data_IF_553934504766
#
_entry.id   IF_553934504766
#
_cell.length_a   1.000
_cell.length_b   1.000
_cell.length_c   1.000
_cell.angle_alpha   90.00
_cell.angle_beta   90.00
_cell.angle_gamma   90.00
#
_symmetry.space_group_name_H-M   'P 1'
#
loop_
_entity.id
_entity.type
_entity.pdbx_description
1 polymer ?
#
# COMPACT_ATOMS: atom_id res chain seq x y z
N UNK A 1 4.45 3.71 -8.99
CA UNK A 1 4.62 2.47 -8.17
C UNK A 1 3.29 2.30 -6.48
N UNK A 2 3.12 1.19 -6.03
CA UNK A 2 2.23 0.66 -4.85
C UNK A 2 3.20 -0.18 -4.06
N UNK A 3 3.73 0.47 -2.99
CA UNK A 3 4.39 -0.84 -2.64
C UNK A 3 5.78 -1.35 -3.06
N UNK A 4 6.97 -1.85 -2.30
CA UNK A 4 8.02 -1.48 -2.58
C UNK A 4 8.42 -2.99 -2.11
N UNK A 5 8.04 -4.20 -1.89
CA UNK A 5 8.38 -5.19 -1.08
C UNK A 5 9.29 -5.19 -0.16
N UNK A 6 10.48 -6.33 -0.80
CA UNK A 6 11.96 -6.36 -0.21
C UNK A 6 12.53 -5.76 -1.43
N UNK A 7 13.93 -5.09 -0.98
CA UNK A 7 15.49 -4.43 -2.16
C UNK A 7 15.48 -5.32 -3.28
N UNK A 8 15.63 -6.73 -3.04
CA UNK A 8 15.85 -7.45 -4.48
C UNK A 8 14.89 -7.66 -5.34
N UNK A 9 13.18 -7.56 -4.78
CA UNK A 9 12.13 -7.87 -5.56
C UNK A 9 11.75 -6.68 -6.34
N UNK A 10 12.02 -5.43 -5.42
CA UNK A 10 12.22 -3.69 -6.13
C UNK A 10 13.28 -3.84 -7.33
N UNK A 11 14.60 -4.25 -6.96
CA UNK A 11 15.29 -4.24 -8.32
C UNK A 11 14.99 -4.55 -9.36
N UNK A 12 14.78 -6.15 -9.72
CA UNK A 12 13.74 -6.44 -10.72
C UNK A 12 12.82 -5.84 -10.83
N UNK A 13 11.86 -4.97 -10.32
CA UNK A 13 10.67 -3.95 -11.10
C UNK A 13 11.61 -3.23 -11.07
N UNK A 14 12.37 -2.12 -10.88
CA UNK A 14 13.16 -1.04 -11.81
C UNK A 14 13.70 -1.68 -12.89
N UNK A 15 14.44 -2.39 -13.01
CA UNK A 15 15.21 -3.00 -14.17
C UNK A 15 13.85 -3.16 -15.35
N UNK A 16 12.88 -4.00 -15.32
CA UNK A 16 11.70 -3.98 -16.00
C UNK A 16 10.85 -2.53 -16.25
N UNK A 17 10.95 -1.93 -15.49
CA UNK A 17 10.19 -0.30 -15.74
C UNK A 17 10.91 0.72 -16.26
N UNK A 18 11.66 0.40 -15.78
CA UNK A 18 12.99 1.92 -15.95
C UNK A 18 13.86 1.86 -17.65
N UNK A 19 12.99 2.02 -18.78
CA UNK A 19 13.60 1.95 -19.60
C UNK A 19 14.47 2.90 -19.88
N UNK A 20 14.37 4.06 -19.46
CA UNK A 20 15.41 5.31 -19.62
C UNK A 20 15.44 5.65 -17.97
N UNK A 21 17.10 5.54 -18.26
CA UNK A 21 17.62 5.82 -16.54
C UNK A 21 17.70 7.70 -15.94
N UNK A 22 17.28 8.19 -16.88
CA UNK A 22 17.73 9.58 -16.93
C UNK A 22 16.55 10.36 -16.75
N UNK A 23 15.12 9.38 -16.44
CA UNK A 23 13.74 9.71 -16.52
C UNK A 23 13.16 9.07 -14.83
N UNK A 24 13.17 9.43 -13.75
CA UNK A 24 12.73 9.25 -12.24
C UNK A 24 11.30 8.58 -12.68
N UNK A 25 11.00 7.55 -11.08
CA UNK A 25 9.63 7.34 -11.49
C UNK A 25 9.15 8.92 -11.06
N UNK A 26 7.93 8.79 -11.03
CA UNK A 26 7.41 10.27 -10.21
C UNK A 26 6.70 10.04 -9.06
N UNK A 27 5.85 8.84 -8.75
CA UNK A 27 5.61 8.48 -7.13
C UNK A 27 5.78 7.16 -6.64
N UNK A 28 6.33 6.73 -5.36
CA UNK A 28 6.18 5.49 -5.01
C UNK A 28 5.32 5.90 -3.60
N UNK A 29 4.30 5.12 -3.42
CA UNK A 29 3.16 4.93 -2.42
C UNK A 29 2.80 3.88 -1.56
N UNK A 30 2.89 3.97 -0.29
CA UNK A 30 3.19 2.66 0.87
C UNK A 30 1.28 2.22 0.80
N UNK A 31 1.31 1.43 0.88
CA UNK A 31 -0.68 1.63 1.87
C UNK A 31 -0.24 1.05 3.03
N UNK A 32 0.71 0.62 3.44
CA UNK A 32 0.80 0.50 5.27
C UNK A 32 2.77 0.60 5.37
N UNK A 33 2.71 0.07 6.62
CA UNK A 33 4.16 0.51 7.26
C UNK A 33 5.19 -0.92 6.93
N UNK A 34 4.48 -1.96 7.07
CA UNK A 34 4.83 -3.40 7.14
C UNK A 34 6.14 -4.07 6.38
N UNK A 35 7.15 -4.09 6.65
CA UNK A 35 8.72 -4.72 5.96
C UNK A 35 8.42 -4.85 4.48
N UNK A 36 7.44 -6.06 4.27
CA UNK A 36 7.48 -6.89 3.16
C UNK A 36 6.44 -5.85 1.93
N UNK A 37 6.10 -4.37 2.32
CA UNK A 37 5.67 -3.52 1.50
C UNK A 37 6.67 -2.17 1.36
N UNK A 38 7.57 -1.69 2.50
CA UNK A 38 8.11 -0.58 2.39
C UNK A 38 9.89 -0.98 2.63
N UNK A 39 10.05 -2.28 3.08
CA UNK A 39 11.65 -2.35 2.59
C UNK A 39 12.93 -2.06 1.61
N UNK A 40 11.93 -2.26 1.03
CA UNK A 40 12.27 -2.26 -1.14
C UNK A 40 12.50 -0.68 -1.28
N UNK A 41 11.75 0.54 -0.63
CA UNK A 41 11.75 2.05 -0.91
C UNK A 41 13.22 1.94 -1.15
N UNK A 42 13.85 1.58 -0.19
CA UNK A 42 15.75 1.93 -0.51
C UNK A 42 16.12 2.06 -1.61
N UNK A 43 15.82 0.96 -2.39
CA UNK A 43 15.99 0.34 -3.90
C UNK A 43 16.09 2.18 -4.82
N UNK A 44 14.73 2.55 -4.32
CA UNK A 44 14.00 3.71 -5.15
C UNK A 44 15.25 5.10 -4.93
N UNK A 45 16.08 5.58 -4.06
CA UNK A 45 16.36 6.06 -3.71
C UNK A 45 17.29 6.78 -4.89
N UNK A 46 17.16 8.04 -4.75
CA UNK A 46 17.66 9.20 -6.26
C UNK A 46 17.21 8.77 -7.55
N UNK A 47 15.91 7.78 -7.57
CA UNK A 47 15.03 7.41 -8.86
C UNK A 47 13.86 7.49 -8.45
N UNK A 48 13.31 8.17 -7.82
CA UNK A 48 11.66 8.37 -7.06
C UNK A 48 11.45 9.95 -6.78
N UNK A 49 11.14 10.67 -7.46
CA UNK A 49 10.67 12.21 -6.94
C UNK A 49 10.21 12.29 -5.77
N UNK A 50 9.15 10.96 -5.38
CA UNK A 50 8.14 11.04 -4.12
C UNK A 50 7.94 9.50 -3.44
N UNK A 51 7.87 9.75 -2.05
CA UNK A 51 7.54 8.57 -1.59
C UNK A 51 6.42 9.25 -0.35
N UNK A 52 5.17 8.45 -0.50
CA UNK A 52 3.76 8.90 0.45
C UNK A 52 3.44 7.69 1.00
N UNK A 53 2.63 8.12 2.16
CA UNK A 53 1.69 7.13 2.85
C UNK A 53 1.35 7.86 3.73
N UNK A 54 0.39 7.40 4.57
CA UNK A 54 -0.41 7.74 5.77
C UNK A 54 0.52 8.28 6.68
N UNK A 55 0.37 9.08 7.33
CA UNK A 55 0.80 9.56 8.44
C UNK A 55 1.57 8.67 9.83
N UNK A 56 0.20 8.12 9.88
CA UNK A 56 0.50 6.74 10.92
C UNK A 56 1.51 5.70 10.33
N UNK A 57 1.53 5.29 8.89
CA UNK A 57 2.28 4.66 8.38
C UNK A 57 3.70 4.75 8.46
N UNK A 58 4.05 6.34 7.95
CA UNK A 58 5.47 6.40 8.10
C UNK A 58 5.81 6.27 10.07
N UNK A 59 4.92 7.28 10.54
CA UNK A 59 5.47 6.92 12.45
C UNK A 59 5.48 5.67 13.15
N UNK A 60 4.76 4.43 12.50
CA UNK A 60 5.05 2.85 12.83
C UNK A 60 6.39 2.51 11.93
N UNK A 61 6.70 2.90 10.43
CA UNK A 61 8.18 2.69 9.70
C UNK A 61 8.60 3.21 10.53
N UNK A 62 9.22 4.58 10.91
CA UNK A 62 10.26 4.63 12.09
C UNK A 62 10.33 4.22 13.38
N UNK A 63 9.43 3.69 13.94
CA UNK A 63 9.05 2.81 15.60
C UNK A 63 9.67 2.02 14.98
N UNK A 64 9.53 0.98 14.23
CA UNK A 64 9.79 -0.33 14.05
C UNK A 64 11.60 -0.40 13.24
N UNK A 65 11.55 0.40 12.94
CA UNK A 65 13.32 0.80 12.33
C UNK A 65 13.90 1.14 13.47
N UNK A 66 13.58 1.85 14.56
CA UNK A 66 14.20 1.70 15.47
C UNK A 66 14.29 0.93 16.40
N UNK A 67 13.54 0.04 16.49
CA UNK A 67 13.59 -0.98 17.41
C UNK A 67 14.09 -1.85 16.50
N UNK A 68 14.47 -2.28 15.36
CA UNK A 68 15.35 -3.23 14.54
C UNK A 68 16.48 -3.06 14.48
N UNK A 69 17.05 -1.51 14.65
CA UNK A 69 18.48 -0.87 14.63
C UNK A 69 18.74 -0.78 13.16
N UNK A 70 18.07 -0.56 12.14
CA UNK A 70 17.74 -0.41 10.62
C UNK A 70 17.33 0.82 9.88
N UNK A 71 17.21 2.02 10.25
CA UNK A 71 17.12 3.59 10.32
C UNK A 71 17.70 3.67 8.96
N UNK A 72 19.04 3.29 9.17
CA UNK A 72 20.00 3.52 7.59
C UNK A 72 19.64 2.94 6.20
N UNK A 73 18.35 1.63 6.46
CA UNK A 73 18.09 1.06 5.45
C UNK A 73 17.27 1.46 4.87
N UNK A 74 16.32 2.47 5.36
CA UNK A 74 15.05 2.95 4.79
C UNK A 74 15.28 4.18 4.00
N UNK A 75 14.10 4.15 3.42
CA UNK A 75 14.06 5.19 2.43
C UNK A 75 12.09 5.54 3.21
N UNK A 76 11.93 7.04 3.55
CA UNK A 76 10.69 7.37 4.68
C UNK A 76 10.05 7.95 3.53
N UNK A 77 8.48 8.08 4.17
CA UNK A 77 7.46 9.13 3.09
C UNK A 77 7.97 10.33 3.08
N UNK A 78 8.23 11.32 2.29
CA UNK A 78 8.27 12.53 2.20
C UNK A 78 7.36 13.39 1.78
N UNK A 79 5.92 12.72 1.49
CA UNK A 79 4.84 12.90 1.51
C UNK A 79 3.60 12.27 2.63
N UNK A 80 3.46 12.49 3.58
CA UNK A 80 2.01 12.25 4.04
C UNK A 80 0.83 12.97 4.09
N UNK A 81 -0.27 11.92 4.51
CA UNK A 81 -1.75 12.53 4.26
C UNK A 81 -2.04 11.54 5.26
N UNK A 82 -3.26 12.60 6.41
CA UNK A 82 -4.11 11.39 7.65
C UNK A 82 -5.23 11.06 6.85
N UNK A 83 -6.12 11.85 6.19
CA UNK A 83 -7.59 10.92 5.57
C UNK A 83 -7.34 11.09 4.25
N UNK A 84 -8.23 11.14 3.38
CA UNK A 84 -8.33 11.11 1.88
C UNK A 84 -7.20 11.92 1.15
N UNK A 85 -6.47 11.23 0.35
CA UNK A 85 -5.77 12.32 -0.65
C UNK A 85 -5.41 12.02 -1.99
N UNK A 86 -5.00 13.34 -2.83
CA UNK A 86 -5.63 12.89 -4.55
C UNK A 86 -4.11 13.46 -4.94
N UNK A 87 -3.11 13.08 -5.83
CA UNK A 87 -2.30 13.08 -6.83
C UNK A 87 -2.70 13.54 -8.15
N UNK A 88 -2.66 14.63 -8.78
CA UNK A 88 -3.06 15.07 -9.88
C UNK A 88 -1.96 15.55 -10.80
N UNK A 89 -0.41 15.07 -10.52
CA UNK A 89 0.55 15.47 -11.66
C UNK A 89 0.60 14.39 -12.71
N UNK A 90 -0.29 13.50 -12.94
CA UNK A 90 0.07 12.49 -13.94
C UNK A 90 -1.31 12.70 -14.81
N UNK A 91 -1.16 11.75 -15.89
CA UNK A 91 -2.62 11.35 -16.40
C UNK A 91 -3.26 10.49 -16.35
N UNK A 92 -3.03 9.90 -14.86
CA UNK A 92 -3.83 8.65 -14.18
C UNK A 92 -4.13 9.84 -12.98
N UNK A 93 -5.18 9.87 -12.11
CA UNK A 93 -4.83 10.89 -10.97
C UNK A 93 -5.00 9.46 -10.31
N UNK A 94 -4.43 9.85 -9.10
CA UNK A 94 -4.27 9.13 -7.84
C UNK A 94 -4.90 9.07 -6.87
N UNK A 95 -6.01 8.64 -6.32
CA UNK A 95 -6.56 8.55 -4.91
C UNK A 95 -6.37 7.90 -3.75
N UNK A 96 -6.07 7.97 -2.19
CA UNK A 96 -6.28 7.42 -1.64
C UNK A 96 -7.18 7.26 -0.26
N UNK A 97 -7.26 6.30 0.19
CA UNK A 97 -9.02 6.61 0.87
C UNK A 97 -8.33 5.30 2.23
N UNK A 98 -8.69 6.83 3.54
CA UNK A 98 -8.31 6.12 4.73
C UNK A 98 -9.55 5.73 5.36
N UNK A 99 -10.09 4.49 6.08
CA UNK A 99 -11.08 4.41 6.49
C UNK A 99 -10.92 3.88 7.98
N UNK A 100 -9.84 4.31 8.38
CA UNK A 100 -9.48 3.72 9.96
C UNK A 100 -8.72 2.66 10.49
N UNK A 101 -8.30 2.77 11.58
CA UNK A 101 -7.50 1.57 12.16
C UNK A 101 -7.94 0.37 11.46
N UNK A 102 -7.27 -1.03 10.38
CA UNK A 102 -7.82 -1.88 10.12
C UNK A 102 -6.76 -3.53 10.75
N UNK A 103 -6.09 -3.33 9.37
CA UNK A 103 -4.69 -4.30 9.90
C UNK A 103 -3.86 -3.94 10.60
N UNK A 104 -3.74 -2.77 9.97
CA UNK A 104 -2.99 -1.73 11.35
C UNK A 104 -3.58 -0.29 11.49
N UNK A 105 -3.09 0.79 11.68
CA UNK A 105 -3.53 2.12 12.23
C UNK A 105 -3.30 2.95 10.46
N UNK A 106 -2.43 2.42 10.10
CA UNK A 106 -2.03 3.42 8.39
C UNK A 106 -2.26 2.66 7.42
N UNK A 107 -3.41 1.93 7.22
CA UNK A 107 -4.19 1.33 5.66
C UNK A 107 -4.05 2.17 5.00
N UNK A 108 -4.21 2.26 3.61
CA UNK A 108 -4.45 2.97 2.65
C UNK A 108 -5.07 2.36 1.51
N UNK A 109 -6.06 2.71 0.74
CA UNK A 109 -6.72 1.69 -0.09
C UNK A 109 -6.31 3.23 -1.71
N UNK A 110 -5.03 2.61 -2.83
CA UNK A 110 -4.58 3.71 -3.31
C UNK A 110 -5.36 2.89 -4.93
N UNK A 111 -6.20 3.95 -5.77
CA UNK A 111 -7.11 3.96 -5.96
C UNK A 111 -6.40 4.78 -7.56
N UNK A 112 -7.13 4.14 -8.86
CA UNK A 112 -6.33 4.55 -10.03
C UNK A 112 -8.17 4.65 -11.00
N UNK A 113 -8.72 5.94 -10.83
CA UNK A 113 -9.58 6.24 -11.24
C UNK A 113 -9.97 5.62 -12.56
N UNK A 114 -9.39 5.87 -13.55
CA UNK A 114 -9.43 5.52 -15.25
C UNK A 114 -8.73 4.26 -15.23
N UNK A 115 -8.21 4.09 -14.68
CA UNK A 115 -8.09 2.44 -14.84
C UNK A 115 -9.01 1.50 -13.84
N UNK A 116 -9.71 2.29 -13.06
CA UNK A 116 -11.04 1.27 -12.38
C UNK A 116 -10.53 0.38 -11.56
N UNK A 117 -8.59 0.61 -11.13
CA UNK A 117 -8.14 -0.03 -10.16
C UNK A 117 -8.17 0.21 -8.68
N UNK A 118 -8.59 -0.50 -7.63
CA UNK A 118 -7.98 -0.47 -6.05
C UNK A 118 -6.92 -1.29 -5.71
N UNK A 119 -5.80 -0.99 -5.28
CA UNK A 119 -4.70 -1.76 -4.52
C UNK A 119 -5.18 -1.27 -2.96
N UNK A 120 -5.79 -2.65 -2.43
CA UNK A 120 -6.18 -2.48 -0.74
C UNK A 120 -5.24 -3.24 0.01
N UNK A 121 -3.89 -3.14 -0.26
CA UNK A 121 -2.55 -4.00 0.49
C UNK A 121 -3.49 -5.12 1.27
N UNK A 122 -3.22 -5.09 2.79
CA UNK A 122 -3.36 -6.39 3.57
C UNK A 122 -5.00 -5.80 4.09
N UNK A 123 -5.50 -5.01 3.55
CA UNK A 123 -6.42 -5.50 3.60
C UNK A 123 -7.28 -6.58 3.99
N UNK A 124 -6.99 -7.06 2.79
CA UNK A 124 -7.09 -8.37 2.01
C UNK A 124 -5.56 -9.33 2.02
N UNK A 125 -6.66 -10.80 2.70
CA UNK A 125 -5.15 -11.82 2.69
C UNK A 125 -6.14 -12.66 2.15
N UNK A 126 -6.50 -12.59 0.75
CA UNK A 126 -7.28 -13.60 -0.13
C UNK A 126 -7.13 -15.09 0.58
N UNK A 127 -8.08 -15.69 0.93
CA UNK A 127 -8.27 -17.01 1.72
C UNK A 127 -7.26 -17.40 2.55
N UNK A 128 -6.37 -16.15 3.20
CA UNK A 128 -5.40 -16.33 4.12
C UNK A 128 -5.70 -16.07 5.28
N UNK A 129 -5.35 -16.51 6.32
CA UNK A 129 -5.19 -16.23 7.92
C UNK A 129 -4.84 -14.45 8.34
N UNK A 130 -5.45 -13.89 8.08
CA UNK A 130 -4.80 -12.32 8.28
C UNK A 130 -3.96 -12.28 9.54
N UNK A 131 -2.72 -11.59 9.54
CA UNK A 131 -1.93 -10.96 10.45
C UNK A 131 -2.93 -9.38 10.89
N UNK A 132 -2.72 -9.67 12.57
CA UNK A 132 -3.01 -8.55 13.18
C UNK A 132 -2.21 -7.54 13.67
N UNK A 133 -1.88 -6.55 13.65
CA UNK A 133 -0.74 -5.87 13.75
C UNK A 133 -1.36 -5.35 15.19
N UNK A 134 -1.53 -5.70 16.50
CA UNK A 134 -1.97 -4.88 17.47
C UNK A 134 -1.08 -4.04 18.31
N UNK A 135 0.37 -4.24 17.62
CA UNK A 135 1.32 -3.07 18.20
C UNK A 135 1.27 -1.94 17.29
N UNK A 136 0.88 -1.84 15.74
CA UNK A 136 0.72 -0.67 15.49
C UNK A 136 -0.88 -0.07 15.18
N UNK A 137 -1.29 -0.91 16.42
CA UNK A 137 -3.20 -0.15 16.21
C UNK A 137 -4.08 -0.80 15.50
N UNK A 138 -3.77 -2.64 15.11
CA UNK A 138 -5.19 -2.63 14.50
C UNK A 138 -6.50 -2.75 14.81
N UNK A 139 -7.14 -2.87 14.51
CA UNK A 139 -8.81 -3.26 15.06
C UNK A 139 -9.52 -3.98 13.69
N UNK A 140 -10.12 -5.06 14.61
CA UNK A 140 -11.00 -6.46 13.60
C UNK A 140 -12.23 -5.39 13.21
N UNK A 141 -12.50 -5.11 14.52
CA UNK A 141 -14.15 -4.70 14.47
C UNK A 141 -14.61 -3.56 13.30
N UNK A 142 -13.38 -2.49 13.32
CA UNK A 142 -13.26 -1.36 12.47
C UNK A 142 -12.37 -2.05 11.15
N UNK A 143 -12.01 -3.08 11.01
CA UNK A 143 -11.41 -3.27 9.62
C UNK A 143 -12.86 -3.96 8.77
N UNK A 144 -13.90 -4.60 9.24
CA UNK A 144 -14.93 -5.17 8.74
C UNK A 144 -15.98 -3.37 8.38
N UNK A 145 -15.84 -2.67 8.75
CA UNK A 145 -16.49 -1.46 8.83
C UNK A 145 -15.52 -0.55 7.28
N UNK A 146 -14.18 -0.75 7.58
CA UNK A 146 -13.45 -0.45 6.41
C UNK A 146 -13.78 -1.24 4.97
N UNK A 147 -13.69 -2.66 4.80
CA UNK A 147 -14.17 -3.49 4.18
C UNK A 147 -15.72 -2.79 3.35
N UNK A 148 -16.42 -3.22 4.13
CA UNK A 148 -17.85 -2.28 3.63
C UNK A 148 -17.80 -1.25 3.10
N UNK A 149 -17.12 -0.29 3.57
CA UNK A 149 -16.72 1.13 3.14
C UNK A 149 -16.13 0.80 1.44
N UNK A 150 -15.20 0.39 1.41
CA UNK A 150 -14.67 -0.21 -0.01
C UNK A 150 -15.55 -0.72 -0.34
N UNK A 151 -16.35 -1.56 -0.49
CA UNK A 151 -17.58 -2.26 -1.69
C UNK A 151 -18.75 -1.02 -1.64
N UNK A 152 -18.85 0.09 -1.26
CA UNK A 152 -19.44 0.65 -1.16
C UNK A 152 -18.76 2.30 -1.90
N UNK A 153 -17.86 2.20 -2.03
CA UNK A 153 -17.18 3.51 -2.78
C UNK A 153 -16.51 2.92 -3.74
N UNK A 154 -16.29 1.80 -4.27
CA UNK A 154 -15.72 1.28 -5.84
C UNK A 154 -17.09 0.90 -6.57
N UNK A 155 -16.43 1.01 -8.08
CA UNK A 155 -17.79 0.50 -8.57
C UNK A 155 -17.73 -1.24 -9.11
N UNK A 156 -18.91 -1.84 -8.94
CA UNK A 156 -18.95 -3.02 -9.16
C UNK A 156 -17.77 -4.10 -10.39
N UNK A 157 -16.92 -3.37 -10.70
CA UNK A 157 -16.40 -4.04 -11.89
C UNK A 157 -15.25 -3.46 -11.41
N UNK A 158 -15.01 -3.19 -10.31
CA UNK A 158 -13.87 -2.47 -9.92
C UNK A 158 -12.86 -3.70 -9.78
N UNK A 159 -11.26 -3.44 -9.78
CA UNK A 159 -10.05 -4.29 -9.93
C UNK A 159 -9.40 -4.10 -8.84
N UNK A 160 -9.60 -5.20 -7.35
CA UNK A 160 -8.89 -5.15 -6.38
C UNK A 160 -7.37 -5.98 -6.43
N UNK A 161 -6.38 -4.79 -6.30
CA UNK A 161 -5.03 -5.65 -5.91
C UNK A 161 -5.21 -6.08 -4.75
N UNK A 162 -4.65 -6.97 -3.93
CA UNK A 162 -4.48 -7.58 -2.65
C UNK A 162 -2.67 -7.85 -2.56
N UNK A 163 -2.62 -7.51 -0.94
CA UNK A 163 -1.35 -7.35 -0.51
C UNK A 163 -0.68 -9.00 -0.30
N UNK A 164 -2.01 -9.62 -0.15
CA UNK A 164 -1.84 -11.11 0.20
C UNK A 164 -2.55 -12.63 -0.71
N UNK A 165 -2.25 -13.80 -1.12
CA UNK A 165 -2.93 -14.31 -1.26
C UNK A 165 -2.74 -15.71 -1.28
N UNK A 166 -3.23 -17.09 -1.19
CA UNK A 166 -2.79 -18.04 -1.22
C UNK A 166 -2.78 -18.80 -1.86
N UNK A 167 -2.75 -18.11 -3.46
CA UNK A 167 -1.93 -18.73 -4.42
C UNK A 167 -1.48 -17.18 -5.42
N UNK A 168 -0.78 -17.63 -5.83
CA UNK A 168 0.69 -16.39 -6.03
C UNK A 168 -0.42 -15.75 -7.57
N UNK A 169 -1.40 -16.34 -8.75
CA UNK A 169 -1.89 -15.79 -9.65
C UNK A 169 -3.48 -15.45 -8.99
N UNK A 170 -3.66 -15.33 -7.60
CA UNK A 170 -4.91 -14.64 -6.91
C UNK A 170 -4.95 -13.67 -6.37
N UNK A 171 -3.98 -12.61 -6.56
CA UNK A 171 -3.48 -11.67 -5.92
C UNK A 171 -4.32 -10.45 -6.57
N UNK A 172 -5.19 -10.79 -7.43
CA UNK A 172 -6.24 -9.53 -7.87
C UNK A 172 -7.56 -10.15 -7.54
N UNK A 173 -8.65 -9.62 -7.63
CA UNK A 173 -10.34 -10.01 -7.62
C UNK A 173 -11.16 -9.38 -7.30
N UNK A 174 -12.35 -9.10 -6.88
CA UNK A 174 -13.50 -7.99 -7.15
C UNK A 174 -14.21 -7.88 -5.74
N UNK A 175 -15.38 -7.01 -5.55
CA UNK A 175 -15.91 -7.11 -4.30
C UNK A 175 -16.43 -8.23 -3.99
N UNK A 176 -16.52 -9.53 -3.93
CA UNK A 176 -17.03 -10.66 -3.46
C UNK A 176 -15.52 -11.17 -2.45
N UNK A 177 -13.89 -10.82 -3.12
CA UNK A 177 -13.51 -11.42 -1.97
C UNK A 177 -12.73 -10.47 -1.03
N UNK A 178 -13.33 -9.19 -1.55
CA UNK A 178 -13.65 -8.15 -0.31
C UNK A 178 -14.43 -8.73 1.26
N UNK A 179 -16.13 -8.75 0.53
CA UNK A 179 -16.76 -9.69 1.40
C UNK A 179 -16.50 -10.83 2.03
N UNK A 180 -15.53 -11.76 1.05
CA UNK A 180 -15.05 -13.12 1.86
C UNK A 180 -14.00 -12.89 3.00
N UNK A 181 -13.26 -11.86 2.87
CA UNK A 181 -12.44 -11.35 4.08
C UNK A 181 -13.13 -10.92 5.26
N UNK A 182 -14.41 -10.41 5.23
CA UNK A 182 -14.94 -10.27 6.78
C UNK A 182 -15.51 -11.57 7.51
#
# INVERSE_FOLDING_TARGET
>A
IVDAEFPEQSKHLIDALQKDPGKPFEILINTHHHGDHTSGNISFKGIVNHVAAHSNSMINQQRVAKEQNNEDRQLYPDLTYGDNWEYKKLKENIKTYYYGPAHTNGDSIIHFPHANIAHVGDLVFNRRWAFIDRSAGASVKNWILALDKAQQEFDKDSLFIFGHSFDPDKVTGDKEDLKAMQ
#
